data_IF_151098383629
#
_entry.id   IF_151098383629
#
_cell.length_a   1.000
_cell.length_b   1.000
_cell.length_c   1.000
_cell.angle_alpha   90.00
_cell.angle_beta   90.00
_cell.angle_gamma   90.00
#
_symmetry.space_group_name_H-M   'P 1'
#
loop_
_entity.id
_entity.type
_entity.pdbx_description
1 polymer ?
#
# COMPACT_ATOMS: atom_id res chain seq x y z
N UNK A 1 -22.54 7.88 13.08
CA UNK A 1 -21.21 7.72 12.87
C UNK A 1 -20.80 6.04 12.14
N UNK A 2 -20.42 5.75 10.93
CA UNK A 2 -20.68 4.78 10.20
C UNK A 2 -19.41 4.21 10.35
N UNK A 3 -19.49 2.79 11.14
CA UNK A 3 -17.75 2.50 12.07
C UNK A 3 -17.15 1.28 10.00
N UNK A 4 -17.54 1.93 9.34
CA UNK A 4 -17.32 1.03 8.11
C UNK A 4 -16.32 2.33 7.49
N UNK A 5 -16.53 3.15 7.52
CA UNK A 5 -15.85 4.63 6.99
C UNK A 5 -14.23 4.84 7.78
N UNK A 6 -14.49 4.47 9.03
CA UNK A 6 -13.41 4.55 9.76
C UNK A 6 -12.55 3.56 9.88
N UNK A 7 -12.77 2.29 8.99
CA UNK A 7 -11.71 1.20 9.38
C UNK A 7 -11.55 1.34 8.08
N UNK A 8 -11.81 1.78 7.11
CA UNK A 8 -11.11 2.03 6.00
C UNK A 8 -10.27 3.15 5.91
N UNK A 9 -10.61 4.19 6.35
CA UNK A 9 -9.12 5.28 6.80
C UNK A 9 -8.20 5.11 7.18
N UNK A 10 -8.37 4.19 8.59
CA UNK A 10 -7.40 3.97 9.65
C UNK A 10 -6.80 3.00 8.33
N UNK A 11 -7.06 2.02 7.68
CA UNK A 11 -6.28 0.93 7.11
C UNK A 11 -5.29 1.79 5.48
N UNK A 12 -6.23 3.14 5.58
CA UNK A 12 -5.41 4.28 4.52
C UNK A 12 -4.58 4.56 5.14
N UNK A 13 -4.55 4.93 6.72
CA UNK A 13 -3.62 5.68 7.08
C UNK A 13 -2.50 4.72 8.04
N UNK A 14 -2.49 3.40 8.19
CA UNK A 14 -1.58 2.68 8.20
C UNK A 14 -0.94 2.39 6.98
N UNK A 15 -1.07 2.18 6.07
CA UNK A 15 -0.65 1.75 5.00
C UNK A 15 0.47 3.70 4.46
N UNK A 16 -0.66 4.45 4.86
CA UNK A 16 0.65 5.30 4.69
C UNK A 16 1.59 5.82 5.43
N UNK A 17 1.45 5.15 6.67
CA UNK A 17 2.36 5.39 8.02
C UNK A 17 3.77 4.28 7.42
N UNK A 18 3.23 2.95 6.66
CA UNK A 18 4.18 2.26 5.89
C UNK A 18 5.22 2.65 5.04
N UNK A 19 4.28 3.41 4.48
CA UNK A 19 5.32 3.72 2.83
C UNK A 19 6.53 5.83 3.67
N UNK A 20 5.52 6.06 4.56
CA UNK A 20 6.58 7.11 5.34
C UNK A 20 7.64 6.19 5.84
N UNK A 21 7.33 5.54 6.36
CA UNK A 21 8.78 4.63 6.85
C UNK A 21 9.84 3.99 6.05
N UNK A 22 9.11 3.84 4.82
CA UNK A 22 9.83 3.00 4.02
C UNK A 22 10.64 4.38 3.54
N UNK A 23 9.88 5.12 3.28
CA UNK A 23 10.44 6.55 2.34
C UNK A 23 11.89 6.87 3.30
N UNK A 24 11.30 6.95 4.42
CA UNK A 24 13.15 7.49 5.46
C UNK A 24 13.88 6.58 5.51
N UNK A 25 13.85 5.14 5.55
CA UNK A 25 14.76 4.21 5.40
C UNK A 25 15.44 4.54 4.23
N UNK A 26 15.25 4.15 2.62
CA UNK A 26 15.58 4.37 1.45
C UNK A 26 15.97 5.88 1.61
N UNK A 27 15.72 6.72 1.69
CA UNK A 27 16.49 7.80 2.21
C UNK A 27 17.63 8.27 2.80
N UNK A 28 17.92 7.31 4.21
CA UNK A 28 19.05 7.34 4.84
C UNK A 28 19.62 6.05 3.96
N UNK A 29 19.28 4.84 3.21
CA UNK A 29 20.31 4.12 2.24
C UNK A 29 20.97 4.99 0.95
N UNK A 30 19.77 5.56 0.28
CA UNK A 30 19.95 6.15 -0.75
C UNK A 30 19.71 5.54 -1.67
N UNK A 31 18.57 5.12 -1.52
CA UNK A 31 17.93 3.80 -2.56
C UNK A 31 16.98 4.49 -3.29
N UNK A 32 17.04 5.51 -4.30
CA UNK A 32 16.70 6.10 -5.45
C UNK A 32 15.29 5.13 -6.22
N UNK A 33 16.17 4.26 -6.51
CA UNK A 33 15.03 3.13 -7.43
C UNK A 33 13.66 2.59 -6.40
N UNK A 34 13.59 2.47 -5.39
CA UNK A 34 12.62 2.01 -4.74
C UNK A 34 11.51 3.43 -4.30
N UNK A 35 12.07 4.60 -4.16
CA UNK A 35 11.41 5.79 -3.69
C UNK A 35 10.85 6.31 -4.56
N UNK A 36 11.09 5.91 -5.89
CA UNK A 36 11.00 6.41 -7.40
C UNK A 36 9.57 5.55 -7.72
N UNK A 37 9.86 4.59 -7.31
CA UNK A 37 8.27 3.66 -7.29
C UNK A 37 7.17 3.88 -6.26
N UNK A 38 7.67 4.26 -4.85
CA UNK A 38 6.93 4.73 -4.00
C UNK A 38 5.88 5.61 -4.58
N UNK A 39 6.60 7.01 -5.08
CA UNK A 39 6.11 8.06 -5.70
C UNK A 39 5.47 8.48 -6.82
N UNK A 40 5.48 7.28 -7.11
CA UNK A 40 4.56 6.97 -8.16
C UNK A 40 2.94 6.85 -7.89
N UNK A 41 2.77 6.29 -6.45
CA UNK A 41 1.37 5.85 -5.78
C UNK A 41 0.93 6.82 -4.77
N UNK A 42 2.21 7.20 -4.05
CA UNK A 42 2.43 8.21 -2.82
C UNK A 42 2.70 9.40 -2.99
N UNK A 43 1.86 10.25 -2.17
CA UNK A 43 0.54 10.16 -0.95
C UNK A 43 -0.14 10.37 -1.46
N UNK A 44 -1.31 9.18 -1.08
CA UNK A 44 -2.75 9.05 -1.29
C UNK A 44 -3.56 10.17 -0.41
N UNK A 45 -3.94 11.56 -1.23
CA UNK A 45 -4.59 12.19 -0.70
C UNK A 45 -6.05 12.07 -0.44
N UNK A 46 -6.93 10.79 -1.20
CA UNK A 46 -8.04 10.80 -0.94
C UNK A 46 -8.70 9.64 -0.79
N UNK A 47 -7.57 8.28 -0.67
CA UNK A 47 -7.87 7.38 -0.52
C UNK A 47 -8.39 6.49 -1.85
N UNK A 48 -8.20 6.99 -3.08
CA UNK A 48 -8.31 6.33 -4.44
C UNK A 48 -8.53 5.17 -4.65
N UNK A 49 -9.08 4.37 -5.13
CA UNK A 49 -8.70 3.02 -5.22
C UNK A 49 -7.25 3.04 -6.56
N UNK A 50 -7.88 4.09 -7.65
CA UNK A 50 -7.16 4.25 -8.78
C UNK A 50 -5.40 4.72 -7.72
N UNK A 51 -5.09 5.14 -6.94
CA UNK A 51 -3.74 5.82 -6.70
C UNK A 51 -3.47 4.48 -5.85
N UNK A 52 -4.26 3.37 -4.97
CA UNK A 52 -3.92 2.69 -4.27
C UNK A 52 -3.79 1.42 -5.20
N UNK A 53 -4.13 1.07 -6.32
CA UNK A 53 -3.65 0.35 -7.43
C UNK A 53 -2.26 0.76 -8.26
N UNK A 54 -2.03 1.78 -8.03
CA UNK A 54 -0.86 1.85 -8.82
C UNK A 54 0.55 2.26 -7.88
N UNK A 55 0.34 1.70 -6.53
CA UNK A 55 0.88 1.70 -5.44
C UNK A 55 1.07 0.35 -5.47
N UNK A 56 0.59 -0.59 -4.89
CA UNK A 56 -0.16 -1.89 -5.44
C UNK A 56 1.28 -2.29 -6.72
N UNK A 57 0.77 -1.86 -7.97
CA UNK A 57 1.52 -2.02 -9.04
C UNK A 57 2.98 -2.08 -8.53
N UNK A 58 2.94 -0.67 -8.16
CA UNK A 58 4.68 -0.39 -8.51
C UNK A 58 5.43 -1.13 -7.22
N UNK A 59 4.67 -1.53 -6.02
CA UNK A 59 5.51 -2.46 -4.81
C UNK A 59 5.56 -3.53 -5.55
N UNK A 60 4.81 -4.37 -6.03
CA UNK A 60 4.91 -5.58 -6.53
C UNK A 60 5.93 -5.32 -8.00
N UNK A 61 6.07 -4.41 -8.81
CA UNK A 61 7.57 -4.46 -9.41
C UNK A 61 8.73 -4.01 -8.67
N UNK A 62 8.28 -3.50 -7.79
CA UNK A 62 9.89 -3.29 -6.22
C UNK A 62 10.15 -5.10 -6.05
N UNK A 63 9.23 -5.85 -5.74
CA UNK A 63 9.16 -6.96 -5.35
C UNK A 63 10.07 -7.95 -6.30
N UNK A 64 9.85 -7.52 -7.21
CA UNK A 64 10.58 -8.75 -8.49
C UNK A 64 11.83 -8.01 -8.77
N UNK A 65 12.18 -6.53 -8.05
CA UNK A 65 13.50 -6.35 -8.91
C UNK A 65 14.34 -6.52 -7.77
N UNK A 66 13.86 -6.61 -6.66
CA UNK A 66 14.55 -7.24 -5.17
C UNK A 66 14.22 -8.74 -4.80
N UNK A 67 13.88 -9.45 -5.58
CA UNK A 67 13.68 -11.12 -5.49
C UNK A 67 15.14 -11.48 -5.32
N UNK A 68 16.78 -10.92 -5.40
CA UNK A 68 17.56 -11.66 -4.95
C UNK A 68 18.01 -11.36 -3.96
N UNK A 69 17.86 -10.39 -3.17
CA UNK A 69 18.06 -9.41 -2.04
C UNK A 69 16.92 -9.51 -0.74
N UNK A 70 16.75 -10.65 -0.37
CA UNK A 70 15.94 -11.56 0.73
C UNK A 70 15.91 -10.83 1.76
N UNK A 71 17.22 -10.72 2.38
CA UNK A 71 17.32 -10.56 3.49
C UNK A 71 17.44 -8.98 4.34
N UNK A 72 16.72 -8.08 3.31
CA UNK A 72 16.63 -7.02 3.88
C UNK A 72 15.34 -6.77 4.60
N UNK A 73 15.05 -6.43 5.83
CA UNK A 73 14.07 -6.14 6.68
C UNK A 73 13.17 -4.82 5.80
N UNK A 74 13.48 -4.13 5.29
CA UNK A 74 13.19 -3.10 3.96
C UNK A 74 12.14 -3.94 3.43
N UNK A 75 12.53 -5.29 2.88
CA UNK A 75 11.82 -5.69 1.76
C UNK A 75 10.57 -6.64 1.91
N UNK A 76 10.50 -7.21 4.10
CA UNK A 76 9.95 -7.76 4.67
C UNK A 76 8.66 -6.53 4.46
N UNK A 77 8.98 -5.78 4.55
CA UNK A 77 8.15 -3.97 5.23
C UNK A 77 7.19 -3.34 3.69
N UNK A 78 8.15 -3.96 2.62
CA UNK A 78 7.53 -4.08 1.50
C UNK A 78 6.53 -4.94 1.39
N UNK A 79 6.96 -6.22 1.50
CA UNK A 79 5.43 -7.62 0.95
C UNK A 79 4.80 -7.01 1.99
N UNK A 80 4.88 -6.45 3.03
CA UNK A 80 3.54 -6.48 4.20
C UNK A 80 2.71 -5.01 3.67
N UNK A 81 3.66 -3.93 2.90
CA UNK A 81 2.79 -2.90 2.73
C UNK A 81 1.91 -3.64 1.20
N UNK A 82 2.41 -4.18 0.13
CA UNK A 82 2.05 -5.10 -0.83
C UNK A 82 0.49 -5.58 -0.52
N UNK A 83 0.87 -6.58 0.59
CA UNK A 83 -0.53 -7.32 0.93
C UNK A 83 -1.62 -6.62 1.60
N UNK A 84 -1.08 -5.31 2.30
CA UNK A 84 -2.08 -4.64 2.91
C UNK A 84 -3.12 -3.64 2.04
N UNK A 85 -2.05 -2.96 0.89
CA UNK A 85 -2.48 -2.15 -0.40
C UNK A 85 -3.71 -3.49 -1.11
N UNK A 86 -3.14 -4.26 -1.17
CA UNK A 86 -3.98 -5.12 -2.01
C UNK A 86 -5.35 -5.61 -1.04
N UNK A 87 -5.59 -5.81 0.00
CA UNK A 87 -6.83 -6.38 0.74
C UNK A 87 -7.35 -4.82 0.81
N UNK A 88 -7.33 -4.04 0.63
CA UNK A 88 -8.21 -2.84 0.55
C UNK A 88 -8.32 -2.39 -0.93
N UNK A 89 -7.73 -2.84 -1.78
CA UNK A 89 -8.14 -3.28 -2.97
C UNK A 89 -9.26 -3.98 -3.06
N UNK A 90 -9.43 -5.66 -2.61
CA UNK A 90 -10.44 -6.22 -2.56
C UNK A 90 -11.68 -5.57 -1.60
N UNK A 91 -11.15 -5.03 -0.44
CA UNK A 91 -12.19 -4.29 0.49
C UNK A 91 -13.15 -3.39 -0.77
N UNK A 92 -12.61 -2.76 -0.96
CA UNK A 92 -13.24 -1.91 -2.31
C UNK A 92 -13.48 -2.11 -3.80
N UNK A 93 -13.32 -3.45 -3.68
CA UNK A 93 -14.25 -4.07 -4.77
C UNK A 93 -15.06 -5.07 -4.49
N UNK A 94 -15.18 -5.11 -3.08
CA UNK A 94 -16.57 -5.87 -2.80
C UNK A 94 -17.43 -5.27 -3.54
N UNK A 95 -18.63 -5.55 -4.09
CA UNK A 95 -20.00 -5.18 -4.11
C UNK A 95 -20.34 -4.84 -2.68
N UNK A 96 -21.02 -3.76 -2.42
CA UNK A 96 -22.06 -4.34 -1.13
C UNK A 96 -23.36 -4.92 -1.21
N UNK A 97 -23.57 -5.56 -2.21
CA UNK A 97 -24.69 -6.51 -2.57
C UNK A 97 -24.30 -7.47 -1.63
N UNK A 98 -24.58 -7.00 0.13
CA UNK A 98 -24.98 -8.24 1.08
C UNK A 98 -25.59 -7.99 1.96
N UNK A 99 -27.02 -7.00 1.66
CA UNK A 99 -28.26 -6.19 2.48
C UNK A 99 -29.45 -6.22 1.19
N UNK A 100 -29.89 -7.18 0.68
CA UNK A 100 -31.24 -7.32 0.56
C UNK A 100 -31.26 -8.92 0.08
N UNK A 101 -31.86 -9.50 1.01
CA UNK A 101 -33.21 -9.31 1.64
C UNK A 101 -34.24 -10.37 1.31
N UNK A 102 -34.28 -11.24 2.18
CA UNK A 102 -36.14 -11.95 2.14
C UNK A 102 -35.49 -13.10 3.32
#
# INVERSE_FOLDING_TARGET
MVPYLSERENSIEHVNAMCLRLFDRWCETRSVVPLTYLLKGWPMTNGDPDTLRRLGTALRELRRQHLHDSNDAAFQEVCELSDCVDDLLILSSLPTSATSGW
#
